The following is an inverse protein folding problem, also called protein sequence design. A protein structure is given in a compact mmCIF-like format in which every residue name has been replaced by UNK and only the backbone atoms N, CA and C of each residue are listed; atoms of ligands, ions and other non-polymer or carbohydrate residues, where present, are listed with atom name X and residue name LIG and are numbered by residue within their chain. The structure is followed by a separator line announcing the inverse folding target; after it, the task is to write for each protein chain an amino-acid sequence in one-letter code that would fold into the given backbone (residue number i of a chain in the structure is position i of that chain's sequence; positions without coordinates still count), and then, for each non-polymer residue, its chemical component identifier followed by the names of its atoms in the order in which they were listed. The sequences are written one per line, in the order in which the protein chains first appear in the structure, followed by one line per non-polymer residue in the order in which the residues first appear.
data_IF_217726150624
#
_entry.id   IF_217726150624
#
_cell.length_a   1.000
_cell.length_b   1.000
_cell.length_c   1.000
_cell.angle_alpha   90.00
_cell.angle_beta   90.00
_cell.angle_gamma   90.00
#
_symmetry.space_group_name_H-M   'P 1'
#
loop_
_entity.id
_entity.type
_entity.pdbx_description
1 polymer ?
#
# COMPACT_ATOMS: atom_id res chain seq x y z
N UNK A 1 -8.86 6.86 -9.28
CA UNK A 1 -8.22 6.10 -8.07
C UNK A 1 -6.81 6.78 -8.44
N UNK A 2 -6.61 7.51 -7.50
CA UNK A 2 -5.46 8.51 -7.85
C UNK A 2 -3.74 8.09 -7.13
N UNK A 3 -4.02 6.82 -6.67
CA UNK A 3 -2.69 6.39 -5.72
C UNK A 3 -2.34 5.59 -6.21
N UNK A 4 -1.06 5.05 -6.34
CA UNK A 4 -0.71 3.85 -6.55
C UNK A 4 -0.23 2.90 -5.26
N UNK A 5 -0.43 1.52 -5.01
CA UNK A 5 -0.51 1.06 -3.64
C UNK A 5 0.81 1.05 -3.12
N UNK A 6 1.16 1.50 -1.86
CA UNK A 6 2.64 1.17 -1.26
C UNK A 6 2.05 0.58 0.07
N UNK A 7 2.33 -1.05 0.22
CA UNK A 7 1.14 -1.58 1.25
C UNK A 7 2.53 -2.46 1.73
N UNK A 8 3.73 -2.39 1.60
CA UNK A 8 4.76 -2.75 2.37
C UNK A 8 4.53 -1.49 3.58
N UNK A 9 4.36 -0.49 3.37
CA UNK A 9 4.59 0.49 4.50
C UNK A 9 2.73 1.11 4.80
N UNK A 10 2.03 1.02 4.14
CA UNK A 10 0.79 1.47 4.17
C UNK A 10 -0.31 0.51 4.61
N UNK A 11 -0.04 -0.90 4.36
CA UNK A 11 -1.13 -1.82 4.28
C UNK A 11 -1.83 -2.06 5.79
N UNK A 12 -2.26 -3.13 5.85
CA UNK A 12 -2.70 -4.13 7.25
C UNK A 12 -2.44 -5.48 6.71
N UNK A 13 -2.28 -6.25 7.89
CA UNK A 13 -2.41 -7.69 7.60
C UNK A 13 -4.11 -8.12 7.76
N UNK A 14 -3.71 -9.59 7.33
CA UNK A 14 -5.40 -10.41 7.42
C UNK A 14 -4.67 -12.27 7.41
N UNK A 15 -5.27 -12.12 8.69
CA UNK A 15 -4.94 -13.43 9.51
C UNK A 15 -5.79 -14.88 8.58
N UNK A 16 -5.17 -16.38 8.22
CA UNK A 16 -5.90 -17.24 7.72
C UNK A 16 -6.86 -17.63 9.31
N UNK A 17 -7.80 -18.14 9.20
CA UNK A 17 -8.81 -18.89 9.83
C UNK A 17 -9.88 -17.68 10.73
N UNK A 18 -9.65 -16.72 10.16
CA UNK A 18 -10.32 -15.59 10.82
C UNK A 18 -11.60 -14.86 9.15
N UNK A 19 -12.76 -14.59 9.81
CA UNK A 19 -13.69 -13.74 8.90
C UNK A 19 -12.98 -12.33 9.58
N UNK A 20 -12.37 -11.50 8.76
CA UNK A 20 -12.35 -9.88 8.87
C UNK A 20 -13.26 -8.98 8.34
N UNK A 21 -13.93 -8.44 9.34
CA UNK A 21 -14.71 -7.36 8.89
C UNK A 21 -14.32 -6.06 8.81
N UNK A 22 -13.75 -5.13 7.47
CA UNK A 22 -13.12 -4.01 7.66
C UNK A 22 -14.10 -2.67 7.61
N UNK A 23 -14.31 -2.09 8.23
CA UNK A 23 -15.29 -1.24 8.13
C UNK A 23 -14.68 -0.03 8.24
N UNK A 24 -15.28 0.82 6.79
CA UNK A 24 -14.61 1.71 5.99
C UNK A 24 -15.32 3.14 6.12
N UNK A 25 -14.65 4.25 6.45
CA UNK A 25 -15.00 5.38 6.49
C UNK A 25 -14.33 6.22 5.77
N UNK A 26 -14.75 6.98 4.68
CA UNK A 26 -14.45 7.93 3.42
C UNK A 26 -13.94 9.34 4.47
N UNK A 27 -12.88 10.13 4.33
CA UNK A 27 -12.56 11.01 4.99
C UNK A 27 -11.65 11.64 3.51
N UNK A 28 -11.94 13.20 3.28
CA UNK A 28 -11.96 13.76 2.26
C UNK A 28 -10.98 15.33 3.10
N UNK A 29 -9.73 14.81 3.12
CA UNK A 29 -9.05 16.13 3.86
C UNK A 29 -8.76 17.62 2.43
N UNK A 30 -9.21 18.44 3.07
CA UNK A 30 -8.37 19.96 2.38
C UNK A 30 -7.42 20.25 3.12
N UNK A 31 -6.41 20.58 3.23
CA UNK A 31 -5.36 21.53 3.13
C UNK A 31 -5.32 22.84 2.33
N UNK A 32 -4.39 23.75 3.08
CA UNK A 32 -4.29 25.21 2.73
C UNK A 32 -3.00 25.49 2.20
N UNK A 33 -2.88 25.94 1.28
CA UNK A 33 -1.17 25.93 0.48
C UNK A 33 -1.06 27.10 1.50
N UNK A 34 0.59 27.45 1.41
CA UNK A 34 1.63 28.47 1.69
C UNK A 34 1.10 29.68 1.63
N UNK A 35 0.60 30.93 2.32
CA UNK A 35 1.38 31.09 3.72
C UNK A 35 0.98 29.87 4.67
N UNK A 36 -0.75 29.60 4.86
CA UNK A 36 -1.57 29.08 5.61
C UNK A 36 -1.38 27.92 6.09
N UNK A 37 -0.89 26.93 4.96
CA UNK A 37 -0.11 25.63 5.04
C UNK A 37 0.83 25.02 4.55
N UNK A 38 1.08 24.07 4.62
CA UNK A 38 1.92 23.18 3.74
C UNK A 38 1.30 22.33 2.32
N UNK A 39 0.79 22.41 1.64
CA UNK A 39 0.39 21.48 0.87
C UNK A 39 0.75 21.74 -0.83
N UNK A 40 0.81 21.16 -1.36
CA UNK A 40 1.11 20.63 -3.12
C UNK A 40 -0.10 20.62 -3.95
N UNK A 41 -1.01 21.83 -4.55
CA UNK A 41 -1.78 22.22 -5.20
C UNK A 41 -1.09 21.81 -6.91
N UNK A 42 0.07 21.60 -6.91
CA UNK A 42 0.38 21.40 -8.33
C UNK A 42 0.12 20.19 -8.96
N UNK A 43 0.33 20.16 -10.67
CA UNK A 43 0.29 18.65 -10.82
C UNK A 43 1.55 17.73 -10.47
N UNK A 44 1.88 16.83 -10.48
CA UNK A 44 3.22 15.90 -10.23
C UNK A 44 4.24 16.24 -11.93
N UNK A 45 5.37 16.78 -11.75
CA UNK A 45 6.02 16.52 -12.90
C UNK A 45 6.84 15.44 -12.39
N UNK A 46 6.17 13.93 -12.93
CA UNK A 46 6.52 12.53 -13.22
C UNK A 46 6.10 12.28 -13.99
N UNK A 47 7.44 11.64 -14.86
CA UNK A 47 7.00 10.83 -16.49
C UNK A 47 6.80 9.32 -16.12
N UNK A 48 6.21 8.86 -14.78
CA UNK A 48 5.24 7.18 -14.49
C UNK A 48 4.14 7.92 -14.06
N UNK A 49 3.78 9.02 -13.10
CA UNK A 49 2.11 9.02 -12.57
C UNK A 49 1.49 10.44 -13.33
N UNK A 50 0.34 10.22 -13.32
CA UNK A 50 -0.61 11.15 -14.28
C UNK A 50 -0.80 12.02 -13.14
N UNK A 51 -1.23 11.81 -11.87
CA UNK A 51 -1.69 12.50 -11.03
C UNK A 51 -0.70 12.53 -9.80
N UNK A 52 -0.83 13.56 -8.63
CA UNK A 52 0.34 13.83 -7.52
C UNK A 52 -0.43 13.19 -6.40
N UNK A 53 0.31 12.16 -6.04
CA UNK A 53 -0.20 11.57 -4.63
C UNK A 53 1.18 11.77 -4.07
N UNK A 54 1.15 11.31 -2.31
CA UNK A 54 2.40 10.81 -1.60
C UNK A 54 3.11 10.11 -2.08
N UNK A 55 2.42 8.96 -2.32
CA UNK A 55 3.25 7.41 -2.86
C UNK A 55 3.52 7.28 -4.07
N UNK A 56 3.15 8.32 -5.29
CA UNK A 56 3.46 8.17 -6.35
C UNK A 56 4.74 9.14 -5.90
N UNK A 57 4.65 10.17 -5.69
CA UNK A 57 6.31 11.30 -5.09
C UNK A 57 7.53 10.08 -4.33
N UNK A 58 6.89 9.39 -3.70
CA UNK A 58 7.88 8.79 -3.46
C UNK A 58 8.36 7.58 -4.18
N UNK A 59 7.36 7.26 -4.60
CA UNK A 59 8.07 5.70 -5.87
C UNK A 59 8.95 6.42 -6.45
N UNK A 60 8.00 7.16 -7.62
CA UNK A 60 9.50 8.67 -8.39
C UNK A 60 10.30 8.31 -8.11
N UNK A 61 10.37 9.33 -6.70
CA UNK A 61 12.40 9.42 -5.95
C UNK A 61 12.71 8.25 -5.86
N UNK A 62 12.54 7.11 -5.34
CA UNK A 62 13.15 5.84 -5.17
C UNK A 62 13.78 5.42 -6.52
N UNK A 63 12.49 5.00 -7.42
CA UNK A 63 12.68 4.70 -8.44
C UNK A 63 13.94 5.55 -9.66
N UNK A 64 14.24 6.70 -9.53
CA UNK A 64 15.15 7.79 -9.91
C UNK A 64 16.51 7.62 -9.02
N UNK A 65 16.26 7.57 -7.86
CA UNK A 65 17.30 7.31 -6.97
C UNK A 65 18.01 5.90 -7.72
N UNK A 66 17.53 4.49 -7.72
CA UNK A 66 18.19 3.69 -7.84
C UNK A 66 18.31 3.26 -9.58
N UNK A 67 17.91 3.95 -10.22
CA UNK A 67 18.16 4.12 -11.89
C UNK A 67 19.57 5.05 -11.81
N UNK A 68 19.93 6.03 -11.20
CA UNK A 68 21.03 7.17 -11.49
C UNK A 68 22.14 5.95 -10.28
N UNK A 69 21.75 5.37 -9.49
CA UNK A 69 22.91 4.83 -8.68
C UNK A 69 23.17 3.49 -9.13
N UNK A 70 22.34 2.50 -9.15
CA UNK A 70 22.07 0.85 -9.63
C UNK A 70 21.91 0.72 -11.07
N UNK A 71 21.62 1.83 -12.03
CA UNK A 71 21.30 1.57 -13.50
C UNK A 71 20.22 0.74 -14.03
N UNK A 72 19.09 0.01 -12.79
CA UNK A 72 18.51 -0.58 -12.66
C UNK A 72 17.31 -0.38 -11.88
N UNK A 73 15.95 -1.15 -12.18
CA UNK A 73 14.84 -0.62 -11.19
C UNK A 73 14.74 -1.88 -10.77
N UNK A 74 13.68 -2.00 -9.52
CA UNK A 74 13.19 -3.12 -8.90
C UNK A 74 11.43 -3.47 -9.45
N UNK A 75 11.33 -4.49 -9.80
CA UNK A 75 10.10 -5.40 -9.91
C UNK A 75 8.70 -4.31 -10.01
N UNK A 76 8.86 -3.89 -8.59
CA UNK A 76 7.74 -3.08 -8.70
C UNK A 76 7.74 -1.50 -9.05
N UNK A 77 9.04 -0.98 -9.50
CA UNK A 77 8.82 0.82 -9.68
C UNK A 77 8.32 0.49 -11.17
N UNK A 78 7.96 1.90 -11.31
CA UNK A 78 7.48 2.25 -12.79
C UNK A 78 8.62 2.38 -13.88
N UNK A 79 8.39 2.82 -14.95
CA UNK A 79 9.34 3.24 -16.01
C UNK A 79 10.07 2.08 -16.93
N UNK A 80 11.12 2.68 -17.63
CA UNK A 80 11.78 1.60 -18.56
C UNK A 80 13.20 1.34 -18.75
N UNK A 81 13.19 1.52 -17.65
CA UNK A 81 14.78 0.60 -16.94
C UNK A 81 14.93 -0.46 -17.12
N UNK A 82 15.89 -1.16 -16.87
CA UNK A 82 15.96 -2.72 -17.10
C UNK A 82 16.00 -3.27 -15.24
N UNK A 83 14.98 -4.14 -15.31
CA UNK A 83 15.22 -4.86 -13.71
C UNK A 83 16.26 -5.23 -13.33
N UNK A 84 16.61 -5.05 -12.09
CA UNK A 84 17.83 -5.46 -11.22
C UNK A 84 17.76 -7.17 -11.22
N UNK A 85 18.99 -7.54 -11.43
CA UNK A 85 19.34 -9.07 -11.49
C UNK A 85 19.38 -9.37 -9.76
N UNK A 86 19.26 -10.52 -9.21
CA UNK A 86 19.52 -11.02 -7.90
C UNK A 86 20.77 -10.37 -7.34
N UNK A 87 21.70 -10.59 -7.95
CA UNK A 87 22.84 -10.56 -7.65
C UNK A 87 22.91 -8.43 -7.37
N UNK A 88 22.18 -7.80 -8.22
CA UNK A 88 22.23 -6.46 -7.75
C UNK A 88 20.98 -6.01 -7.17
N UNK A 89 20.22 -6.59 -6.80
CA UNK A 89 19.76 -6.65 -5.53
C UNK A 89 19.96 -6.56 -4.23
N UNK A 90 20.74 -7.75 -3.72
CA UNK A 90 21.88 -7.74 -2.46
C UNK A 90 22.86 -6.95 -2.76
N UNK A 91 23.41 -6.16 -3.55
CA UNK A 91 24.57 -5.31 -3.64
C UNK A 91 24.41 -4.31 -3.80
N UNK A 92 23.16 -4.19 -4.26
CA UNK A 92 23.32 -2.17 -4.75
C UNK A 92 21.84 -2.10 -4.38
N UNK A 93 20.73 -2.50 -4.88
CA UNK A 93 19.65 -2.17 -5.04
C UNK A 93 18.55 -2.00 -3.27
N UNK A 94 19.23 -3.07 -2.41
CA UNK A 94 18.24 -3.27 -1.12
C UNK A 94 19.00 -2.05 -0.25
N UNK A 95 20.42 -2.15 -0.58
CA UNK A 95 21.14 -1.52 1.01
C UNK A 95 20.95 0.74 0.49
N UNK A 96 20.94 0.62 -0.74
CA UNK A 96 20.82 1.90 -1.56
C UNK A 96 19.06 2.36 -1.08
N UNK A 97 18.11 1.39 -0.56
CA UNK A 97 17.05 1.94 -0.52
C UNK A 97 16.79 2.23 0.62
N UNK A 98 17.46 0.79 1.74
CA UNK A 98 17.49 1.06 3.13
C UNK A 98 18.12 2.04 3.41
N UNK A 99 19.48 3.16 2.90
CA UNK A 99 20.07 4.25 2.95
C UNK A 99 19.31 5.35 2.72
N UNK A 100 18.01 5.60 1.66
CA UNK A 100 17.27 6.45 1.29
C UNK A 100 16.01 6.48 2.39
N UNK A 101 15.90 5.78 3.09
CA UNK A 101 14.65 5.71 3.96
C UNK A 101 15.70 6.08 5.31
N UNK A 102 16.11 5.48 5.73
CA UNK A 102 16.89 5.96 6.99
C UNK A 102 17.65 7.22 7.17
N UNK A 103 18.95 7.40 6.50
CA UNK A 103 19.62 8.50 6.10
C UNK A 103 19.53 9.64 5.35
N UNK A 104 18.27 9.54 4.23
CA UNK A 104 18.50 10.64 3.25
C UNK A 104 17.02 11.55 3.32
N UNK A 105 16.55 11.47 4.53
CA UNK A 105 15.15 12.45 4.51
C UNK A 105 15.27 13.36 3.65
N UNK A 106 16.51 14.56 3.21
CA UNK A 106 16.13 15.14 2.34
C UNK A 106 16.44 15.22 0.92
N UNK A 107 16.49 13.96 0.22
CA UNK A 107 16.49 13.81 -1.12
C UNK A 107 15.27 13.55 -1.84
N UNK A 108 14.33 12.60 -0.90
CA UNK A 108 12.92 12.49 -0.97
C UNK A 108 11.79 13.62 -0.54
N UNK A 109 11.93 15.05 -0.75
CA UNK A 109 10.74 15.88 0.08
C UNK A 109 9.55 15.52 -0.80
N UNK A 110 8.78 15.04 -0.71
CA UNK A 110 7.66 14.71 -0.75
C UNK A 110 6.21 15.47 0.33
N UNK A 111 6.06 16.58 -0.59
CA UNK A 111 5.15 17.45 -0.23
C UNK A 111 3.14 16.82 -0.07
N UNK A 112 2.13 17.40 1.12
CA UNK A 112 1.34 16.14 1.07
C UNK A 112 0.42 17.57 0.26
N UNK A 113 -0.24 16.72 -1.36
CA UNK A 113 -1.52 17.24 -1.39
C UNK A 113 -2.29 17.77 -0.84
N UNK A 114 -2.96 19.08 -1.64
CA UNK A 114 -4.21 19.69 -0.74
C UNK A 114 -5.22 18.98 -0.58
N UNK A 115 -5.94 18.04 -1.72
CA UNK A 115 -6.40 17.59 -1.74
C UNK A 115 -6.18 16.04 -1.38
N UNK A 116 -6.81 15.17 -0.67
CA UNK A 116 -6.90 14.05 0.23
C UNK A 116 -7.64 13.06 0.54
N UNK A 117 -7.94 11.71 -0.12
CA UNK A 117 -9.04 10.95 0.19
C UNK A 117 -8.27 10.09 1.52
N UNK A 118 -8.61 9.44 2.72
CA UNK A 118 -8.43 8.95 3.17
C UNK A 118 -9.21 7.66 3.98
N UNK A 119 -9.22 6.80 3.91
CA UNK A 119 -9.96 5.52 4.58
C UNK A 119 -9.95 5.29 5.70
N UNK A 120 -10.44 5.98 6.71
CA UNK A 120 -10.43 5.36 8.21
C UNK A 120 -10.79 3.96 8.46
N UNK A 121 -10.33 2.84 9.18
CA UNK A 121 -10.69 1.40 8.98
C UNK A 121 -10.91 1.27 10.33
N UNK A 122 -11.76 0.25 11.11
CA UNK A 122 -12.19 -0.24 11.87
C UNK A 122 -12.01 -1.90 11.36
N UNK A 123 -11.26 -2.80 12.38
CA UNK A 123 -11.26 -4.46 12.30
C UNK A 123 -12.10 -4.83 13.31
N UNK A 124 -12.76 -5.94 12.87
CA UNK A 124 -13.32 -6.70 13.46
C UNK A 124 -13.01 -7.85 13.32
N UNK A 125 -12.85 -8.67 14.08
CA UNK A 125 -12.35 -10.25 13.66
C UNK A 125 -13.61 -11.67 14.37
N UNK A 126 -13.35 -12.63 13.72
CA UNK A 126 -14.60 -13.99 13.92
C UNK A 126 -14.10 -14.85 13.43
N UNK A 127 -14.27 -16.39 13.93
CA UNK A 127 -13.20 -17.04 13.80
C UNK A 127 -13.91 -18.02 13.04
N UNK A 128 -13.33 -18.75 11.33
CA UNK A 128 -13.89 -19.56 10.50
C UNK A 128 -12.59 -20.64 10.36
N UNK A 129 -13.12 -21.67 10.14
CA UNK A 129 -14.79 -22.11 10.68
C UNK A 129 -14.97 -22.81 11.62
N UNK A 130 -16.74 -21.97 11.86
CA UNK A 130 -17.53 -23.19 12.86
C UNK A 130 -17.28 -24.46 12.75
N UNK A 131 -17.73 -25.01 13.93
CA UNK A 131 -17.51 -26.47 13.83
C UNK A 131 -18.73 -27.12 12.95
N UNK A 132 -19.97 -26.42 12.71
CA UNK A 132 -20.43 -27.26 11.67
C UNK A 132 -20.03 -27.12 10.18
N UNK A 133 -19.81 -25.59 9.91
CA UNK A 133 -19.39 -25.41 8.82
C UNK A 133 -18.12 -26.17 8.17
N UNK A 134 -16.85 -26.45 9.27
CA UNK A 134 -15.56 -27.24 9.09
C UNK A 134 -15.79 -28.42 8.02
N UNK A 135 -16.59 -29.28 8.50
CA UNK A 135 -16.86 -30.21 7.53
C UNK A 135 -17.46 -30.36 5.99
N UNK A 136 -18.07 -29.42 5.83
CA UNK A 136 -18.74 -28.44 4.44
C UNK A 136 -18.01 -27.95 3.70
N UNK A 137 -16.71 -27.39 4.68
CA UNK A 137 -16.11 -26.75 3.48
C UNK A 137 -14.42 -27.54 3.50
N UNK A 138 -14.34 -28.77 3.84
CA UNK A 138 -13.48 -29.28 3.64
C UNK A 138 -14.30 -30.74 2.59
N UNK A 139 -15.29 -30.58 2.57
CA UNK A 139 -16.04 -31.97 1.45
C UNK A 139 -15.67 -30.37 0.44
N UNK A 140 -16.35 -29.58 0.42
CA UNK A 140 -16.50 -28.53 -0.91
C UNK A 140 -15.32 -28.29 -1.87
N UNK A 141 -14.32 -28.11 -0.91
CA UNK A 141 -12.48 -27.72 -1.40
C UNK A 141 -11.96 -29.02 -1.46
N UNK A 142 -12.33 -30.41 -0.82
CA UNK A 142 -11.46 -31.40 -1.00
C UNK A 142 -10.05 -31.02 -0.38
N UNK A 143 -10.26 -30.85 1.19
CA UNK A 143 -9.60 -30.13 1.75
C UNK A 143 -9.64 -30.86 3.19
N UNK A 144 -8.80 -31.18 4.50
CA UNK A 144 -9.14 -31.85 5.74
C UNK A 144 -9.20 -30.20 6.13
N UNK A 145 -10.06 -30.59 7.53
CA UNK A 145 -10.63 -29.85 8.15
C UNK A 145 -9.41 -28.75 8.71
N UNK A 146 -8.41 -29.17 9.44
CA UNK A 146 -7.26 -28.56 9.86
C UNK A 146 -6.51 -27.92 8.61
N UNK A 147 -6.40 -27.93 7.36
CA UNK A 147 -6.19 -27.15 6.22
C UNK A 147 -7.18 -25.70 6.09
N UNK A 148 -8.44 -26.37 6.02
CA UNK A 148 -9.48 -25.37 6.19
C UNK A 148 -9.26 -24.27 7.46
N UNK A 149 -8.80 -24.60 8.59
CA UNK A 149 -8.42 -23.54 9.55
C UNK A 149 -7.31 -22.53 9.32
N UNK A 150 -6.21 -23.18 8.65
CA UNK A 150 -4.90 -22.90 8.55
C UNK A 150 -4.89 -21.79 7.46
N UNK A 151 -5.48 -22.22 6.31
CA UNK A 151 -5.24 -21.91 5.31
C UNK A 151 -6.92 -20.71 4.71
N UNK A 152 -8.16 -21.03 5.13
CA UNK A 152 -8.49 -20.32 4.66
C UNK A 152 -8.94 -18.82 5.82
N UNK A 153 -9.34 -17.82 4.97
CA UNK A 153 -9.55 -16.28 5.05
C UNK A 153 -10.75 -15.84 4.42
N UNK A 154 -11.56 -15.49 5.19
CA UNK A 154 -12.64 -14.17 4.69
C UNK A 154 -12.17 -13.00 5.36
N UNK A 155 -12.20 -12.08 3.91
CA UNK A 155 -12.12 -10.28 4.06
C UNK A 155 -13.50 -9.37 3.44
N UNK A 156 -14.02 -9.14 4.43
CA UNK A 156 -15.30 -7.94 4.19
C UNK A 156 -14.90 -6.76 4.05
N UNK A 157 -15.00 -6.37 3.34
CA UNK A 157 -14.64 -4.51 3.11
C UNK A 157 -15.80 -3.53 2.74
N UNK A 158 -16.26 -3.01 3.52
CA UNK A 158 -18.22 -2.12 3.35
C UNK A 158 -17.77 -0.71 3.69
N UNK A 159 -18.34 -0.08 3.24
CA UNK A 159 -18.91 1.27 4.32
C UNK A 159 -19.98 1.36 5.78
N UNK A 160 -19.29 1.95 6.56
CA UNK A 160 -19.85 1.36 8.19
C UNK A 160 -21.67 2.23 7.28
N UNK A 161 -21.42 3.50 6.65
CA UNK A 161 -22.85 4.20 6.13
C UNK A 161 -21.94 4.96 4.61
N UNK A 162 -23.24 5.35 4.04
CA UNK A 162 -23.13 6.27 2.89
C UNK A 162 -22.89 7.60 3.38
N UNK A 163 -21.95 7.76 4.53
CA UNK A 163 -21.39 9.14 4.34
C UNK A 163 -20.08 9.19 4.65
N UNK A 164 -19.07 10.70 3.53
CA UNK A 164 -17.85 10.91 4.11
C UNK A 164 -18.01 12.05 5.32
N UNK A 165 -16.72 11.92 5.69
CA UNK A 165 -16.24 13.12 6.60
C UNK A 165 -15.04 14.16 5.55
N UNK A 166 -15.60 15.53 5.78
CA UNK A 166 -14.21 16.37 5.50
C UNK A 166 -13.97 17.62 6.42
#
# INVERSE_FOLDING_TARGET
QDEPPFIDQLGFGVAPGFQTFVSCQQQRLVYLPPPWGDCKATPIESDFFTNYSITACRLDCETRYLAENCNCRMVHMPGDAPYCTPEQYKECADPALDFLVEKDNEYCVCEMPCNVTRYGKELSMVKIPSKASAKYLAKKYNKSEQYIGENILVLDIFFEALNYET
#
